data_IF_318331016370
#
_entry.id   IF_318331016370
#
_cell.length_a   1.000
_cell.length_b   1.000
_cell.length_c   1.000
_cell.angle_alpha   90.00
_cell.angle_beta   90.00
_cell.angle_gamma   90.00
#
_symmetry.space_group_name_H-M   'P 1'
#
loop_
_entity.id
_entity.type
_entity.pdbx_description
1 polymer ?
#
# COMPACT_ATOMS: atom_id res chain seq x y z
N UNK A 1 13.46 7.38 0.71
CA UNK A 1 12.36 7.98 -0.02
C UNK A 1 10.96 7.40 0.20
N UNK A 2 10.26 6.53 1.47
CA UNK A 2 9.03 6.31 1.64
C UNK A 2 8.70 7.33 2.89
N UNK A 3 9.59 7.67 3.83
CA UNK A 3 9.14 8.74 4.76
C UNK A 3 8.75 9.75 3.97
N UNK A 4 9.37 10.29 3.19
CA UNK A 4 8.95 11.98 2.02
C UNK A 4 7.64 11.77 1.20
N UNK A 5 7.39 10.33 1.24
CA UNK A 5 6.25 10.01 -0.24
C UNK A 5 4.75 9.95 1.21
N UNK A 6 5.26 9.39 1.90
CA UNK A 6 4.53 9.63 3.25
C UNK A 6 3.62 11.02 4.22
N UNK A 7 4.71 11.89 3.51
CA UNK A 7 4.73 13.07 4.33
C UNK A 7 3.68 14.09 3.04
N UNK A 8 3.35 13.74 1.69
CA UNK A 8 2.86 14.15 0.77
C UNK A 8 1.25 14.10 0.62
N UNK A 9 0.46 15.20 0.46
CA UNK A 9 -1.17 15.71 1.08
C UNK A 9 -1.75 14.29 0.30
N UNK A 10 -1.34 13.83 -0.74
CA UNK A 10 -2.02 12.53 -1.49
C UNK A 10 -1.54 11.69 -1.26
N UNK A 11 -0.90 11.45 0.10
CA UNK A 11 -0.52 10.00 0.80
C UNK A 11 -1.75 9.16 1.21
N UNK A 12 -2.49 9.52 1.63
CA UNK A 12 -3.08 9.26 2.97
C UNK A 12 -3.95 8.16 2.06
N UNK A 13 -4.71 8.33 0.98
CA UNK A 13 -5.08 6.91 0.68
C UNK A 13 -4.48 5.31 0.25
N UNK A 14 -3.27 5.77 -0.01
CA UNK A 14 -2.08 4.62 -0.09
C UNK A 14 -1.55 4.42 1.10
N UNK A 15 -1.46 5.03 2.49
CA UNK A 15 -0.82 4.52 4.18
C UNK A 15 -1.29 2.96 4.18
N UNK A 16 -2.50 2.85 3.84
CA UNK A 16 -2.95 1.39 4.86
C UNK A 16 -3.47 0.45 3.87
N UNK A 17 -3.75 -0.87 3.61
CA UNK A 17 -4.64 -1.69 2.49
C UNK A 17 -5.81 -0.95 2.42
N UNK A 18 -5.94 -1.80 0.81
CA UNK A 18 -7.53 -1.15 0.65
C UNK A 18 -8.65 -1.99 1.17
N UNK A 19 -9.64 -1.22 2.13
CA UNK A 19 -10.37 -1.95 2.74
C UNK A 19 -12.00 -1.77 1.48
N UNK A 20 -11.74 -3.00 0.46
CA UNK A 20 -13.00 -2.82 -0.57
C UNK A 20 -14.12 -2.85 0.39
N UNK A 21 -14.78 -3.44 1.75
CA UNK A 21 -15.79 -3.78 1.96
C UNK A 21 -16.51 -2.20 2.78
N UNK A 22 -15.54 -1.40 3.01
CA UNK A 22 -15.38 -0.31 3.99
C UNK A 22 -15.54 0.78 3.39
N UNK A 23 -15.41 0.82 2.15
CA UNK A 23 -15.08 2.02 0.80
C UNK A 23 -16.57 1.09 -0.04
N UNK A 24 -17.08 0.46 0.09
CA UNK A 24 -18.13 0.23 -1.15
C UNK A 24 -17.81 -0.38 -2.64
N UNK A 25 -16.33 -0.91 -2.34
CA UNK A 25 -15.79 -1.39 -3.77
C UNK A 25 -15.83 -3.11 -3.89
N UNK A 26 -16.53 -3.75 -3.28
CA UNK A 26 -16.55 -5.36 -3.43
C UNK A 26 -15.91 -5.73 -4.39
N UNK A 27 -16.05 -5.60 -5.74
CA UNK A 27 -15.16 -5.82 -7.14
C UNK A 27 -13.83 -5.24 -6.91
N UNK A 28 -13.19 -4.73 -6.26
CA UNK A 28 -11.73 -4.19 -5.82
C UNK A 28 -10.87 -5.56 -6.03
N UNK A 29 -11.38 -6.86 -5.36
CA UNK A 29 -10.48 -8.17 -5.43
C UNK A 29 -10.55 -8.90 -6.69
N UNK A 30 -11.65 -8.16 -7.90
CA UNK A 30 -11.72 -9.11 -8.96
C UNK A 30 -10.84 -8.14 -9.99
N UNK A 31 -10.45 -7.01 -9.79
CA UNK A 31 -9.41 -5.61 -10.76
C UNK A 31 -8.20 -6.28 -10.20
N UNK A 32 -7.94 -5.53 -9.11
CA UNK A 32 -6.51 -6.01 -8.09
C UNK A 32 -5.99 -6.58 -7.53
N UNK A 33 -5.28 -7.60 -8.50
CA UNK A 33 -5.13 -8.83 -8.25
C UNK A 33 -3.84 -8.83 -6.96
N UNK A 34 -3.19 -7.78 -7.02
CA UNK A 34 -2.07 -7.78 -6.10
C UNK A 34 -1.81 -6.66 -5.27
N UNK A 35 -2.81 -6.06 -4.33
CA UNK A 35 -2.88 -4.79 -3.34
C UNK A 35 -1.96 -4.31 -2.93
N UNK A 36 -1.11 -3.72 -2.93
CA UNK A 36 -0.17 -3.04 -1.96
C UNK A 36 -0.72 -1.55 -1.26
N UNK A 37 0.21 -1.36 -0.32
CA UNK A 37 0.34 0.10 0.29
C UNK A 37 1.41 0.57 0.87
N UNK A 38 1.59 1.43 1.12
CA UNK A 38 2.97 2.02 1.91
C UNK A 38 3.54 1.77 3.40
N UNK A 39 2.10 0.79 4.02
CA UNK A 39 2.86 0.42 5.12
C UNK A 39 3.25 -1.38 4.99
N UNK A 40 2.90 -1.74 3.92
CA UNK A 40 3.09 -3.24 3.50
C UNK A 40 4.75 -2.99 2.87
N UNK A 41 4.74 -2.14 1.92
CA UNK A 41 6.38 -1.90 1.50
C UNK A 41 7.65 -1.39 2.47
N UNK A 42 7.04 -0.66 3.42
CA UNK A 42 8.11 -0.20 4.92
C UNK A 42 8.20 -1.52 5.15
N UNK A 43 7.09 -2.44 5.82
CA UNK A 43 7.56 -3.49 6.52
C UNK A 43 8.31 -4.75 5.21
N UNK A 44 8.17 -4.95 4.30
CA UNK A 44 8.89 -5.64 3.76
C UNK A 44 10.15 -5.23 3.27
N UNK A 45 10.48 -3.89 3.29
CA UNK A 45 11.89 -3.62 3.57
C UNK A 45 12.71 -3.54 4.52
N UNK A 46 11.98 -3.37 5.99
CA UNK A 46 12.81 -3.50 6.95
C UNK A 46 12.83 -5.18 7.05
N UNK A 47 12.07 -5.94 6.90
CA UNK A 47 12.17 -7.21 6.81
C UNK A 47 13.42 -7.77 5.69
N UNK A 48 14.21 -7.34 5.19
CA UNK A 48 14.92 -7.50 3.51
C UNK A 48 14.60 -8.46 2.50
N UNK A 49 12.53 -8.25 2.77
CA UNK A 49 12.19 -8.66 1.76
C UNK A 49 12.34 -8.82 -0.04
N UNK A 50 13.36 -7.21 -0.09
CA UNK A 50 13.67 -6.78 -1.49
C UNK A 50 14.86 -7.20 -1.61
N UNK A 51 15.15 -8.08 -3.32
CA UNK A 51 16.41 -9.03 -3.50
C UNK A 51 18.03 -7.67 -4.28
N UNK A 52 16.07 -6.26 -4.26
CA UNK A 52 17.48 -5.17 -4.44
C UNK A 52 16.62 -4.17 -4.52
N UNK A 53 17.49 -3.11 -4.62
CA UNK A 53 16.97 -1.80 -3.90
C UNK A 53 16.62 -0.62 -5.64
#
# INVERSE_FOLDING_TARGET
ILDWLSRQSKAQPFMEPVDPIALGIPTYPDIVKNPMDITTVTEKLENGSYSNI
#
